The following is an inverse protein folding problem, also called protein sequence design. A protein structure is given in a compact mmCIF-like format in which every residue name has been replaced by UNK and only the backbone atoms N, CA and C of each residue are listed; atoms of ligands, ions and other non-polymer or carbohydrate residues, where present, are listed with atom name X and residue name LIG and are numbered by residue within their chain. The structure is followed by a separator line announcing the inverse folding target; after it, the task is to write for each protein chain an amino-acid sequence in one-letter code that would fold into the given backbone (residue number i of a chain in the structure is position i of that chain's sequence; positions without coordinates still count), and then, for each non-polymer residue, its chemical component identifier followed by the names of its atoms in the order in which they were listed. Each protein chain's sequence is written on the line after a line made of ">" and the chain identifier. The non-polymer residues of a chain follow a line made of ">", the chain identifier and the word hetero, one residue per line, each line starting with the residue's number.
data_IF_342869836381
#
_entry.id   IF_342869836381
#
_cell.length_a   1.000
_cell.length_b   1.000
_cell.length_c   1.000
_cell.angle_alpha   90.00
_cell.angle_beta   90.00
_cell.angle_gamma   90.00
#
_symmetry.space_group_name_H-M   'P 1'
#
loop_
_entity.id
_entity.type
_entity.pdbx_description
1 polymer ?
#
# COMPACT_ATOMS: atom_id res chain seq x y z
N UNK A 1 -20.42 16.07 31.45
CA UNK A 1 -18.77 15.94 30.84
C UNK A 1 -18.55 14.32 31.53
N UNK A 2 -18.91 13.31 30.19
CA UNK A 2 -18.95 11.80 30.83
C UNK A 2 -17.66 11.53 30.47
N UNK A 3 -16.51 11.18 31.27
CA UNK A 3 -15.40 10.94 31.20
C UNK A 3 -15.39 9.12 31.09
N UNK A 4 -16.03 8.72 30.10
CA UNK A 4 -15.75 7.29 30.23
C UNK A 4 -14.65 7.03 29.58
N UNK A 5 -13.61 6.59 30.22
CA UNK A 5 -12.30 5.91 30.57
C UNK A 5 -12.91 4.64 29.91
N UNK A 6 -12.98 3.73 28.85
CA UNK A 6 -13.69 2.46 28.74
C UNK A 6 -12.28 1.89 28.96
N UNK A 7 -11.77 1.46 30.16
CA UNK A 7 -10.47 1.05 30.75
C UNK A 7 -10.37 -0.32 30.10
N UNK A 8 -9.49 -1.03 29.71
CA UNK A 8 -9.78 -2.56 29.12
C UNK A 8 -9.59 -2.97 30.53
N UNK A 9 -10.60 -3.67 30.42
CA UNK A 9 -10.75 -5.00 31.92
C UNK A 9 -9.40 -6.05 31.48
N UNK A 10 -8.62 -5.70 31.76
CA UNK A 10 -7.23 -7.18 31.72
C UNK A 10 -8.26 -8.23 32.68
N UNK A 11 -8.28 -9.35 31.83
CA UNK A 11 -8.64 -10.45 32.62
C UNK A 11 -7.46 -11.13 33.36
N UNK A 12 -7.95 -11.22 34.88
CA UNK A 12 -7.06 -11.37 36.07
C UNK A 12 -6.18 -12.98 35.69
N UNK A 13 -4.73 -12.81 34.89
CA UNK A 13 -3.96 -13.67 34.83
C UNK A 13 -3.69 -14.67 36.25
N UNK A 14 -3.96 -16.10 35.93
CA UNK A 14 -3.54 -16.93 36.58
C UNK A 14 -1.80 -16.60 37.09
N UNK A 15 -1.61 -16.25 38.11
CA UNK A 15 0.23 -16.73 38.45
C UNK A 15 0.54 -17.96 38.06
N UNK A 16 1.67 -17.52 37.27
CA UNK A 16 2.25 -18.71 36.30
C UNK A 16 2.89 -18.85 35.31
N UNK A 17 1.38 -18.21 34.55
CA UNK A 17 1.67 -18.04 33.17
C UNK A 17 1.89 -17.28 32.22
N UNK A 18 2.75 -16.98 31.03
CA UNK A 18 3.75 -16.10 30.18
C UNK A 18 2.53 -15.13 29.90
N UNK A 19 2.82 -13.93 30.61
CA UNK A 19 1.87 -12.19 30.40
C UNK A 19 1.35 -12.71 28.22
N UNK A 20 0.90 -12.31 28.15
CA UNK A 20 0.09 -12.52 27.00
C UNK A 20 0.73 -11.44 26.02
N UNK A 21 0.43 -11.72 24.73
CA UNK A 21 1.36 -11.10 23.71
C UNK A 21 0.53 -10.32 23.51
N UNK A 22 0.95 -8.70 22.99
CA UNK A 22 0.36 -7.68 22.78
C UNK A 22 -0.07 -6.87 21.12
N UNK A 23 -1.17 -7.10 21.07
CA UNK A 23 -1.03 -6.82 19.32
C UNK A 23 -2.26 -5.53 19.42
N UNK A 24 -1.64 -3.89 18.93
CA UNK A 24 -1.99 -2.79 18.72
C UNK A 24 -2.85 -2.92 17.22
N UNK A 25 -4.18 -3.14 17.02
CA UNK A 25 -4.43 -3.26 15.66
C UNK A 25 -5.30 -1.89 15.21
N UNK A 26 -4.98 -0.69 14.62
CA UNK A 26 -5.13 0.37 14.42
C UNK A 26 -6.73 0.50 13.86
N UNK A 27 -7.72 1.45 14.64
CA UNK A 27 -9.27 1.57 14.01
C UNK A 27 -10.00 0.42 14.00
N UNK A 28 -9.31 -1.26 14.56
CA UNK A 28 -10.63 -2.41 14.69
C UNK A 28 -11.74 -1.80 15.56
N UNK A 29 -13.05 -2.02 14.92
CA UNK A 29 -13.82 -2.24 16.06
C UNK A 29 -14.41 -3.01 16.98
N UNK A 30 -14.07 -2.57 18.31
CA UNK A 30 -14.14 -3.98 19.94
C UNK A 30 -15.52 -4.19 20.05
N UNK A 31 -16.60 -3.58 19.25
CA UNK A 31 -18.05 -4.16 19.40
C UNK A 31 -18.20 -5.01 18.14
N UNK A 32 -17.35 -5.52 17.55
CA UNK A 32 -17.47 -6.61 16.13
C UNK A 32 -17.70 -7.70 16.81
N UNK A 33 -18.78 -8.57 16.39
CA UNK A 33 -18.92 -10.02 16.70
C UNK A 33 -17.62 -10.98 15.71
N UNK A 34 -16.98 -11.61 17.16
CA UNK A 34 -15.81 -12.62 15.69
C UNK A 34 -16.34 -13.52 14.70
N UNK A 35 -16.17 -13.30 13.63
CA UNK A 35 -16.37 -14.42 12.64
C UNK A 35 -17.44 -14.53 11.77
N UNK A 36 -18.21 -12.85 11.94
CA UNK A 36 -18.94 -12.20 11.08
C UNK A 36 -18.55 -11.66 9.89
N UNK A 37 -19.03 -11.39 8.96
CA UNK A 37 -18.77 -10.84 7.51
C UNK A 37 -18.34 -9.96 7.92
N UNK A 38 -16.68 -9.26 6.95
CA UNK A 38 -15.95 -8.17 6.58
C UNK A 38 -17.06 -7.04 6.27
N UNK A 39 -17.52 -5.61 7.08
CA UNK A 39 -18.31 -4.46 6.33
C UNK A 39 -17.32 -3.64 6.74
N UNK A 40 -16.31 -2.88 5.77
CA UNK A 40 -15.68 -1.56 5.99
C UNK A 40 -16.33 -0.26 6.91
N UNK A 41 -17.68 -0.18 6.72
CA UNK A 41 -18.56 0.96 7.14
C UNK A 41 -18.67 0.59 8.61
N UNK A 42 -18.64 -0.54 9.45
CA UNK A 42 -18.84 -1.55 10.77
C UNK A 42 -17.85 -1.45 11.71
N UNK A 43 -16.76 -2.13 10.76
CA UNK A 43 -15.38 -2.76 11.34
C UNK A 43 -14.37 -1.92 11.55
N UNK A 44 -14.59 -0.69 10.71
CA UNK A 44 -13.13 0.05 10.71
C UNK A 44 -12.34 -0.46 9.25
N UNK A 45 -11.10 0.70 9.56
CA UNK A 45 -10.30 0.50 8.32
C UNK A 45 -9.82 -0.20 8.22
N UNK A 46 -9.40 -0.86 9.18
CA UNK A 46 -8.43 -2.21 9.56
C UNK A 46 -7.92 -2.93 8.16
N UNK A 47 -8.76 -3.50 7.84
CA UNK A 47 -9.31 -4.41 6.20
C UNK A 47 -9.44 -6.06 6.85
N UNK A 48 -10.39 -6.55 6.42
CA UNK A 48 -10.76 -7.88 6.38
C UNK A 48 -9.49 -8.76 7.03
N UNK A 49 -8.39 -8.75 6.18
CA UNK A 49 -7.39 -9.67 6.25
C UNK A 49 -6.85 -9.48 7.81
N UNK A 50 -6.65 -8.18 8.03
CA UNK A 50 -6.01 -7.60 9.54
C UNK A 50 -6.68 -7.77 10.75
N UNK A 51 -7.94 -7.87 10.44
CA UNK A 51 -9.33 -7.94 11.53
C UNK A 51 -9.17 -9.23 11.70
N UNK A 52 -9.64 -10.26 10.91
CA UNK A 52 -9.49 -11.94 10.78
C UNK A 52 -8.48 -12.36 11.44
N UNK A 53 -7.00 -12.02 11.11
CA UNK A 53 -5.98 -12.62 11.97
C UNK A 53 -6.25 -11.75 13.58
N UNK A 54 -6.56 -10.28 13.68
CA UNK A 54 -6.85 -10.16 14.75
C UNK A 54 -7.42 -11.02 16.20
N UNK A 55 -8.40 -11.55 15.19
CA UNK A 55 -9.57 -12.43 15.83
C UNK A 55 -9.02 -13.67 16.08
N UNK A 56 -8.49 -14.09 15.05
CA UNK A 56 -7.85 -15.74 15.67
C UNK A 56 -6.47 -15.36 15.95
N UNK A 57 -5.62 -13.86 16.42
CA UNK A 57 -4.58 -14.12 17.34
C UNK A 57 -5.46 -14.31 19.30
N UNK A 58 -6.31 -13.37 19.33
CA UNK A 58 -7.05 -13.13 20.28
C UNK A 58 -7.91 -14.61 20.57
N UNK A 59 -8.37 -15.11 19.24
CA UNK A 59 -9.05 -16.67 20.29
C UNK A 59 -8.21 -17.87 20.52
N UNK A 60 -6.96 -17.80 19.91
CA UNK A 60 -5.69 -18.73 20.55
C UNK A 60 -5.50 -18.58 22.34
N UNK A 61 -6.08 -17.53 22.55
CA UNK A 61 -5.59 -17.22 24.05
C UNK A 61 -4.20 -16.45 24.66
N UNK A 62 -3.65 -16.45 23.82
CA UNK A 62 -2.03 -16.12 23.59
C UNK A 62 -1.27 -14.45 23.37
N UNK A 63 -2.78 -14.43 22.89
CA UNK A 63 -2.99 -12.73 22.86
C UNK A 63 -3.86 -11.74 23.70
N UNK A 64 -3.16 -10.72 23.56
CA UNK A 64 -4.59 -9.76 23.74
C UNK A 64 -4.40 -8.43 23.09
N UNK A 65 -5.49 -7.41 22.86
CA UNK A 65 -5.70 -6.88 22.16
C UNK A 65 -5.68 -5.68 22.88
N UNK A 66 -4.63 -4.36 22.57
CA UNK A 66 -4.85 -3.49 23.03
C UNK A 66 -4.92 -2.26 22.31
N UNK A 67 -6.23 -1.24 22.80
CA UNK A 67 -6.36 -0.55 21.69
C UNK A 67 -5.31 0.61 20.88
N UNK A 68 -5.37 0.91 20.02
CA UNK A 68 -4.88 1.70 18.96
C UNK A 68 -6.02 2.37 17.78
N UNK A 69 -5.68 3.69 18.14
CA UNK A 69 -6.79 4.71 17.52
C UNK A 69 -6.35 5.47 16.64
N UNK A 70 -6.45 5.86 15.12
CA UNK A 70 -6.17 7.16 14.40
C UNK A 70 -7.13 8.15 14.25
N UNK A 71 -7.12 9.00 14.77
CA UNK A 71 -7.70 10.19 14.80
C UNK A 71 -8.06 10.86 13.37
N UNK A 72 -9.27 11.05 13.23
CA UNK A 72 -9.76 11.65 11.32
C UNK A 72 -8.97 12.75 10.88
N UNK A 73 -9.50 13.76 12.03
CA UNK A 73 -9.31 15.23 12.18
C UNK A 73 -7.98 15.22 11.49
N UNK A 74 -7.05 14.76 12.78
CA UNK A 74 -5.70 15.56 12.41
C UNK A 74 -4.78 13.96 11.97
N UNK A 75 -4.95 13.12 12.01
CA UNK A 75 -4.33 12.02 11.29
C UNK A 75 -3.11 11.44 12.29
N UNK A 76 -3.37 11.82 13.82
CA UNK A 76 -2.59 11.63 14.75
C UNK A 76 -3.04 10.00 15.48
N UNK A 77 -1.85 9.29 15.40
CA UNK A 77 -2.15 7.62 16.11
C UNK A 77 -1.94 7.91 17.40
N UNK A 78 -2.82 7.14 18.18
CA UNK A 78 -2.90 7.09 19.75
C UNK A 78 -2.28 5.65 19.62
N UNK A 79 -1.15 5.22 19.81
CA UNK A 79 -0.74 3.62 20.03
C UNK A 79 -0.37 3.97 22.24
N UNK A 80 -0.62 2.36 22.44
CA UNK A 80 -0.19 2.28 23.77
C UNK A 80 1.48 2.16 23.43
N UNK A 81 1.27 2.42 25.28
CA UNK A 81 2.86 2.25 25.36
C UNK A 81 3.55 0.93 25.43
N UNK A 82 3.14 0.23 25.48
CA UNK A 82 3.72 -1.16 24.76
C UNK A 82 2.86 -2.64 24.30
N UNK A 83 3.70 -2.78 22.78
CA UNK A 83 2.74 -3.77 21.82
C UNK A 83 3.97 -4.70 21.41
N UNK A 84 3.34 -5.87 20.99
CA UNK A 84 4.54 -6.35 20.28
C UNK A 84 4.35 -6.54 18.61
N UNK A 85 2.77 -6.86 18.50
CA UNK A 85 2.30 -6.86 16.87
C UNK A 85 1.72 -5.31 16.88
N UNK A 86 1.91 -4.50 15.96
CA UNK A 86 1.24 -3.37 15.44
C UNK A 86 0.43 -3.36 14.12
N UNK A 87 -0.73 -4.06 13.78
CA UNK A 87 -1.29 -3.96 12.53
C UNK A 87 -1.70 -2.22 12.01
N UNK A 88 -1.01 -1.93 11.11
CA UNK A 88 -1.71 -0.81 10.49
C UNK A 88 -2.83 -0.74 9.36
N UNK A 89 -3.73 0.12 9.08
CA UNK A 89 -4.56 -0.24 8.11
C UNK A 89 -3.87 0.25 6.69
N UNK A 90 -4.76 0.23 5.70
CA UNK A 90 -4.27 0.54 4.07
C UNK A 90 -3.35 1.05 3.95
N UNK A 91 -2.31 0.78 3.72
CA UNK A 91 -0.82 1.42 2.65
C UNK A 91 -0.08 1.54 4.30
N UNK A 92 0.15 0.76 4.74
CA UNK A 92 0.88 1.03 6.55
C UNK A 92 0.33 2.45 7.46
N UNK A 93 -0.69 3.04 6.95
CA UNK A 93 -1.16 3.99 7.68
C UNK A 93 -1.90 3.74 9.19
N UNK A 94 -0.96 4.35 10.34
CA UNK A 94 -1.02 4.34 11.17
C UNK A 94 0.11 4.13 12.42
N UNK A 95 1.31 3.69 11.04
CA UNK A 95 2.62 3.34 11.54
C UNK A 95 3.18 4.46 11.52
N UNK A 96 3.84 4.97 12.71
CA UNK A 96 5.02 5.56 12.92
C UNK A 96 6.31 4.96 12.37
N UNK A 97 6.54 4.80 10.86
CA UNK A 97 8.27 4.59 11.07
C UNK A 97 9.40 4.80 11.32
N UNK A 98 9.44 6.07 11.65
CA UNK A 98 10.93 7.00 12.70
C UNK A 98 10.32 6.44 14.31
N UNK A 99 9.49 5.82 14.74
CA UNK A 99 9.29 5.35 16.26
C UNK A 99 8.95 4.18 16.54
N UNK A 100 9.04 3.06 15.55
CA UNK A 100 9.22 1.75 15.00
C UNK A 100 10.83 1.31 15.78
N UNK A 101 11.13 0.83 16.88
CA UNK A 101 12.01 0.09 17.44
C UNK A 101 13.16 1.97 18.20
N UNK A 102 12.41 2.59 18.33
CA UNK A 102 13.03 3.96 19.18
C UNK A 102 12.29 3.82 20.65
N UNK A 103 12.31 3.42 21.53
CA UNK A 103 12.15 3.60 23.19
C UNK A 103 10.68 2.31 23.42
N UNK A 104 10.85 1.40 22.41
CA UNK A 104 10.10 0.19 23.01
C UNK A 104 11.48 -0.83 22.91
N UNK A 105 11.50 -2.19 23.36
CA UNK A 105 12.42 -2.92 23.50
C UNK A 105 11.74 -4.03 24.28
N UNK A 106 11.80 -5.61 23.18
CA UNK A 106 12.10 -5.88 21.54
C UNK A 106 11.20 -4.91 20.55
N UNK A 107 12.01 -4.07 19.65
CA UNK A 107 10.98 -3.79 18.95
C UNK A 107 9.78 -4.26 18.11
N UNK A 108 8.60 -3.96 18.39
CA UNK A 108 7.43 -4.65 18.04
C UNK A 108 7.72 -4.40 16.11
N UNK A 109 6.50 -5.91 15.76
CA UNK A 109 6.72 -6.36 14.49
C UNK A 109 5.57 -5.10 13.81
N UNK A 110 5.25 -5.23 12.35
CA UNK A 110 4.99 -4.13 11.72
C UNK A 110 4.29 -5.43 10.56
N UNK A 111 2.85 -4.88 9.91
CA UNK A 111 2.16 -5.82 8.80
C UNK A 111 2.38 -5.30 7.45
N UNK A 112 3.52 -4.11 7.69
CA UNK A 112 4.02 -3.99 6.95
C UNK A 112 5.45 -3.10 6.79
N UNK A 113 6.29 -3.87 5.55
CA UNK A 113 7.61 -3.39 5.42
C UNK A 113 7.93 -1.67 4.98
N UNK A 114 8.76 -1.22 5.39
CA UNK A 114 9.31 0.45 5.28
C UNK A 114 9.47 0.23 3.50
N UNK A 115 9.24 0.96 3.05
CA UNK A 115 9.26 1.20 1.51
C UNK A 115 8.44 0.10 0.58
N UNK A 116 7.65 -0.57 1.23
CA UNK A 116 6.69 -1.13 0.39
C UNK A 116 6.03 -0.45 -1.12
N UNK A 117 5.74 1.01 -0.43
CA UNK A 117 4.96 2.13 -1.55
C UNK A 117 5.95 1.83 -3.01
N UNK A 118 7.25 1.91 -2.87
CA UNK A 118 7.88 1.42 -4.10
C UNK A 118 7.50 0.67 -5.30
N UNK A 119 6.64 -0.82 -4.58
CA UNK A 119 5.98 -1.28 -5.57
C UNK A 119 4.83 -1.57 -5.61
N UNK A 120 3.72 -0.60 -4.34
CA UNK A 120 2.61 -0.61 -4.68
C UNK A 120 1.96 0.60 -5.47
N UNK A 121 2.80 1.81 -5.57
CA UNK A 121 1.96 3.01 -6.41
C UNK A 121 2.72 2.99 -7.46
N UNK A 122 1.57 2.84 -8.14
CA UNK A 122 1.92 2.87 -9.78
C UNK A 122 2.83 3.73 -10.24
N UNK A 123 3.26 5.02 -9.78
CA UNK A 123 4.40 5.99 -10.70
C UNK A 123 5.51 5.87 -10.22
N UNK A 124 5.51 5.27 -8.77
CA UNK A 124 7.01 4.75 -8.09
C UNK A 124 7.40 3.66 -8.88
N UNK A 125 6.78 2.35 -8.88
CA UNK A 125 6.52 1.24 -9.59
C UNK A 125 7.39 1.36 -11.37
N UNK A 126 6.79 2.91 -12.16
CA UNK A 126 7.28 2.61 -13.35
C UNK A 126 8.05 3.27 -13.34
N UNK A 127 8.67 4.50 -12.57
CA UNK A 127 10.09 4.59 -12.26
C UNK A 127 11.31 3.59 -11.82
N UNK A 128 10.91 2.79 -10.81
CA UNK A 128 11.76 1.79 -10.58
C UNK A 128 12.30 0.79 -11.96
N UNK A 129 11.06 0.89 -12.69
CA UNK A 129 11.43 -0.04 -13.53
C UNK A 129 11.95 0.35 -15.04
N UNK A 130 11.79 1.81 -14.95
CA UNK A 130 12.63 2.45 -15.92
C UNK A 130 14.51 2.44 -15.41
N UNK A 131 14.09 2.63 -14.27
CA UNK A 131 15.39 3.29 -13.43
C UNK A 131 16.22 1.74 -13.80
N UNK A 132 15.81 0.83 -13.37
CA UNK A 132 16.14 -1.01 -13.40
C UNK A 132 16.64 -1.38 -14.87
N UNK A 133 15.70 -1.30 -15.94
CA UNK A 133 15.76 -1.02 -17.00
C UNK A 133 17.23 -0.44 -17.95
N UNK A 134 17.39 0.81 -17.15
CA UNK A 134 18.64 1.50 -17.70
C UNK A 134 19.58 1.29 -17.02
N UNK A 135 19.38 0.84 -15.88
CA UNK A 135 20.36 0.31 -14.84
C UNK A 135 21.26 -1.66 -15.44
N UNK A 136 20.56 -2.00 -15.94
CA UNK A 136 20.81 -2.90 -16.49
C UNK A 136 21.10 -2.90 -17.96
N UNK A 137 20.98 -1.84 -18.51
CA UNK A 137 21.10 -1.88 -20.22
C UNK A 137 20.45 -2.59 -21.00
N UNK A 138 19.10 -2.21 -20.33
CA UNK A 138 18.07 -2.99 -21.39
C UNK A 138 18.13 -4.99 -21.16
N UNK A 139 18.83 -5.22 -19.89
CA UNK A 139 18.67 -6.70 -20.22
C UNK A 139 17.65 -6.75 -18.75
N UNK A 140 17.35 -7.66 -18.66
CA UNK A 140 16.55 -8.49 -17.46
C UNK A 140 17.64 -8.72 -16.11
N UNK A 141 17.36 -8.26 -14.81
CA UNK A 141 17.99 -9.37 -14.20
C UNK A 141 18.48 -10.78 -14.19
N UNK A 142 19.81 -11.32 -13.42
CA UNK A 142 19.66 -12.52 -13.81
C UNK A 142 18.83 -13.43 -13.06
N UNK A 143 18.19 -12.85 -11.99
CA UNK A 143 17.72 -14.00 -11.23
C UNK A 143 16.10 -13.74 -11.49
N UNK A 144 15.80 -13.35 -12.94
CA UNK A 144 14.58 -13.14 -13.76
C UNK A 144 14.24 -14.55 -14.39
N UNK A 145 13.04 -15.29 -13.17
CA UNK A 145 12.96 -16.56 -13.79
C UNK A 145 12.51 -16.83 -15.28
N UNK A 146 13.28 -18.36 -15.23
CA UNK A 146 12.91 -18.34 -17.13
C UNK A 146 11.83 -18.13 -17.67
N UNK A 147 10.92 -18.79 -17.08
CA UNK A 147 9.26 -18.20 -17.26
C UNK A 147 8.63 -17.29 -17.84
N UNK A 148 9.33 -15.95 -17.36
CA UNK A 148 9.51 -14.68 -17.92
C UNK A 148 10.32 -14.31 -18.97
N UNK A 149 11.31 -15.36 -19.15
CA UNK A 149 12.27 -14.99 -20.33
C UNK A 149 11.90 -15.40 -21.83
N UNK A 150 10.14 -16.06 -21.51
CA UNK A 150 10.34 -16.68 -22.91
C UNK A 150 8.14 -17.12 -23.16
N UNK A 151 7.56 -17.79 -24.47
CA UNK A 151 6.52 -17.80 -23.97
C UNK A 151 4.87 -16.68 -23.92
N UNK A 152 4.42 -17.30 -23.53
CA UNK A 152 3.28 -16.37 -23.67
C UNK A 152 3.76 -15.10 -22.97
N UNK A 153 4.65 -15.10 -22.26
CA UNK A 153 4.82 -13.52 -21.63
C UNK A 153 5.68 -12.64 -22.44
N UNK A 154 6.00 -13.34 -23.20
CA UNK A 154 7.36 -12.13 -24.52
C UNK A 154 6.59 -12.29 -25.64
N UNK A 155 6.05 -11.43 -26.49
CA UNK A 155 5.48 -11.67 -28.14
C UNK A 155 6.46 -11.24 -28.84
N UNK A 156 7.58 -10.12 -28.34
CA UNK A 156 8.67 -9.76 -29.17
C UNK A 156 10.11 -10.00 -28.57
N UNK A 157 10.97 -9.33 -29.25
CA UNK A 157 12.91 -9.44 -28.92
C UNK A 157 13.09 -8.33 -27.64
N UNK A 158 12.19 -7.29 -27.38
CA UNK A 158 12.56 -6.73 -26.25
C UNK A 158 12.32 -7.73 -25.18
N UNK A 159 12.98 -7.78 -23.72
CA UNK A 159 12.77 -8.53 -22.58
C UNK A 159 12.12 -7.52 -21.87
N UNK A 160 11.83 -6.29 -22.05
CA UNK A 160 11.38 -5.68 -20.90
C UNK A 160 9.78 -4.97 -21.38
N UNK A 161 9.32 -6.42 -22.55
CA UNK A 161 7.79 -6.22 -23.29
C UNK A 161 6.57 -6.77 -22.23
N UNK A 162 7.18 -7.48 -21.16
CA UNK A 162 6.38 -7.85 -19.65
C UNK A 162 6.39 -6.30 -19.06
N UNK A 163 7.06 -5.10 -19.02
CA UNK A 163 6.79 -3.80 -18.22
C UNK A 163 6.27 -3.09 -19.32
N UNK A 164 5.00 -2.75 -19.68
CA UNK A 164 4.94 -1.82 -20.96
C UNK A 164 5.21 -0.15 -20.31
N UNK A 165 5.63 0.48 -21.49
CA UNK A 165 5.84 2.14 -21.28
C UNK A 165 4.74 2.14 -20.49
N UNK A 166 5.54 3.07 -19.36
CA UNK A 166 4.88 3.73 -18.44
C UNK A 166 5.24 5.00 -18.07
N UNK A 167 4.58 6.15 -18.84
CA UNK A 167 5.24 7.53 -18.59
C UNK A 167 4.14 7.93 -16.82
N UNK A 168 5.32 8.29 -16.55
CA UNK A 168 4.22 9.62 -15.07
C UNK A 168 4.22 10.54 -15.45
N UNK A 169 2.96 11.26 -15.11
CA UNK A 169 3.07 12.78 -15.32
C UNK A 169 2.48 13.61 -13.62
N UNK A 170 3.05 14.47 -13.62
CA UNK A 170 2.68 15.40 -11.91
C UNK A 170 2.61 16.85 -12.50
N UNK A 171 1.14 17.34 -11.54
CA UNK A 171 1.20 18.54 -11.82
C UNK A 171 2.28 19.30 -11.34
N UNK A 172 3.02 18.91 -10.30
CA UNK A 172 4.26 19.28 -9.84
C UNK A 172 5.10 18.57 -10.60
N UNK A 173 6.18 20.11 -11.27
CA UNK A 173 6.54 19.75 -12.45
C UNK A 173 8.43 19.62 -11.88
N UNK A 174 8.58 19.51 -10.17
CA UNK A 174 9.85 19.60 -9.97
C UNK A 174 9.97 18.02 -9.78
N UNK A 175 8.80 17.40 -9.59
CA UNK A 175 8.79 15.87 -9.21
C UNK A 175 9.13 15.07 -10.46
N UNK A 176 9.14 16.04 -11.70
CA UNK A 176 9.31 14.96 -13.26
C UNK A 176 10.43 15.29 -13.60
N UNK A 177 11.69 14.62 -13.52
CA UNK A 177 13.13 14.52 -14.23
C UNK A 177 13.13 14.57 -15.36
N UNK A 178 12.21 13.89 -16.41
CA UNK A 178 12.37 13.81 -17.90
C UNK A 178 10.84 14.70 -18.47
N UNK A 179 11.07 15.41 -19.68
CA UNK A 179 9.75 15.50 -20.20
C UNK A 179 9.09 14.48 -21.09
N UNK A 180 7.40 13.76 -19.54
CA UNK A 180 7.02 12.70 -20.08
C UNK A 180 6.28 12.96 -21.32
N UNK A 181 5.98 14.14 -22.25
CA UNK A 181 5.03 14.52 -23.38
C UNK A 181 6.11 14.03 -24.60
N UNK A 182 7.07 14.78 -24.63
CA UNK A 182 8.34 14.12 -25.53
C UNK A 182 8.34 12.78 -25.64
N UNK A 183 8.40 12.13 -24.79
CA UNK A 183 8.33 10.42 -24.42
C UNK A 183 7.04 9.72 -25.28
N UNK A 184 5.94 10.41 -25.16
CA UNK A 184 5.14 10.21 -24.98
C UNK A 184 4.45 10.75 -26.72
N UNK A 185 5.09 11.55 -27.32
CA UNK A 185 5.09 11.93 -28.76
C UNK A 185 5.95 10.99 -29.52
N UNK A 186 6.93 10.73 -29.20
CA UNK A 186 7.66 9.55 -29.63
C UNK A 186 6.95 8.16 -29.99
N UNK A 187 6.55 7.86 -29.27
CA UNK A 187 5.55 6.83 -28.76
C UNK A 187 4.39 6.60 -29.41
N UNK A 188 3.89 7.67 -29.38
CA UNK A 188 2.55 7.89 -30.85
C UNK A 188 2.97 7.64 -31.95
N UNK A 189 4.12 8.44 -32.36
CA UNK A 189 4.83 8.61 -33.84
C UNK A 189 5.38 7.11 -33.92
N UNK A 190 5.81 6.53 -32.88
CA UNK A 190 6.20 4.95 -33.41
C UNK A 190 5.29 4.02 -33.25
N UNK A 191 4.29 4.54 -32.94
CA UNK A 191 3.34 3.09 -33.21
C UNK A 191 1.47 4.04 -32.75
N UNK A 192 1.26 4.23 -33.82
CA UNK A 192 -0.41 4.97 -34.07
C UNK A 192 -1.34 4.28 -33.65
N UNK A 193 -1.27 2.79 -33.34
CA UNK A 193 -2.42 1.65 -32.99
C UNK A 193 -2.13 1.93 -31.87
N UNK A 194 -1.54 2.50 -31.13
CA UNK A 194 -1.35 1.61 -29.83
C UNK A 194 -2.17 2.33 -29.02
N UNK A 195 -2.85 1.51 -28.07
CA UNK A 195 -3.86 1.90 -26.97
C UNK A 195 -3.42 2.18 -25.47
N UNK A 196 -3.42 3.31 -25.03
CA UNK A 196 -3.22 4.39 -23.88
C UNK A 196 -4.09 3.53 -23.38
N UNK A 197 -3.57 4.04 -21.76
CA UNK A 197 -4.37 3.41 -20.17
C UNK A 197 -4.00 4.71 -19.54
N UNK A 198 -4.85 5.75 -18.90
CA UNK A 198 -4.37 6.91 -18.21
C UNK A 198 -4.89 6.32 -16.78
N UNK A 199 -4.31 5.97 -15.66
CA UNK A 199 -4.66 5.86 -14.58
C UNK A 199 -4.39 6.76 -13.38
N UNK A 200 -5.29 6.90 -12.13
CA UNK A 200 -4.57 7.94 -11.39
C UNK A 200 -4.06 7.12 -10.33
N UNK A 201 -2.63 7.86 -9.44
CA UNK A 201 -2.26 6.82 -8.53
C UNK A 201 -2.55 6.92 -7.36
N UNK A 202 -3.97 7.95 -6.67
CA UNK A 202 -4.33 8.08 -5.21
C UNK A 202 -5.34 6.78 -5.43
N UNK A 203 -5.21 6.19 -5.94
CA UNK A 203 -6.03 4.81 -5.75
C UNK A 203 -7.63 4.57 -5.88
N UNK A 204 -8.10 5.70 -6.92
CA UNK A 204 -9.72 5.31 -6.88
C UNK A 204 -10.06 4.16 -7.63
N UNK A 205 -10.90 3.51 -7.05
CA UNK A 205 -11.24 2.05 -7.37
C UNK A 205 -11.46 1.80 -8.70
N UNK A 206 -11.23 2.29 -9.33
CA UNK A 206 -11.43 1.97 -11.15
C UNK A 206 -12.31 3.26 -11.62
N UNK A 207 -12.64 4.11 -10.70
CA UNK A 207 -12.75 5.78 -11.68
C UNK A 207 -11.66 6.20 -11.85
N UNK A 208 -12.18 7.05 -12.90
CA UNK A 208 -10.92 7.93 -13.85
C UNK A 208 -10.15 7.63 -14.22
N UNK A 209 -10.56 5.87 -14.81
CA UNK A 209 -9.40 5.35 -15.82
C UNK A 209 -9.64 5.23 -17.25
N UNK A 210 -9.06 5.92 -17.79
CA UNK A 210 -9.43 6.08 -19.39
C UNK A 210 -8.51 5.37 -20.29
N UNK A 211 -9.38 4.96 -21.63
CA UNK A 211 -8.60 4.31 -22.83
C UNK A 211 -8.55 4.96 -23.61
N UNK A 212 -7.25 5.56 -24.20
CA UNK A 212 -6.99 6.32 -25.28
C UNK A 212 -6.88 6.02 -26.29
N UNK A 213 -6.49 6.90 -27.37
CA UNK A 213 -6.04 6.61 -28.68
C UNK A 213 -5.14 7.08 -29.07
N UNK A 214 -5.48 8.15 -29.29
CA UNK A 214 -4.51 9.26 -29.44
C UNK A 214 -4.12 10.23 -28.71
N UNK A 215 -2.66 11.46 -29.56
CA UNK A 215 -1.94 12.27 -28.41
C UNK A 215 -3.00 12.75 -28.43
N UNK A 216 -3.91 13.66 -28.96
CA UNK A 216 -4.44 14.54 -28.88
C UNK A 216 -5.54 14.20 -27.27
N UNK A 217 -6.29 13.11 -27.59
CA UNK A 217 -7.23 12.39 -26.26
C UNK A 217 -6.12 11.96 -25.13
N UNK A 218 -4.78 11.91 -24.83
CA UNK A 218 -4.11 11.70 -23.75
C UNK A 218 -4.09 12.92 -23.43
N UNK A 219 -3.51 14.00 -24.13
CA UNK A 219 -3.18 15.39 -23.83
C UNK A 219 -4.41 16.24 -23.18
N UNK A 220 -5.53 16.36 -24.12
CA UNK A 220 -6.84 17.03 -23.24
C UNK A 220 -7.01 16.24 -21.64
N UNK A 221 -7.15 14.20 -21.88
CA UNK A 221 -7.14 13.92 -20.42
C UNK A 221 -6.55 14.40 -19.54
N UNK A 222 -5.10 14.50 -19.57
CA UNK A 222 -4.20 14.92 -18.69
C UNK A 222 -4.66 16.52 -18.49
N UNK A 223 -4.98 17.37 -19.16
CA UNK A 223 -5.19 19.11 -18.73
C UNK A 223 -6.62 18.87 -17.81
N UNK A 224 -7.59 18.02 -18.28
CA UNK A 224 -8.28 18.20 -16.93
C UNK A 224 -8.34 17.24 -16.03
N UNK A 225 -7.32 16.89 -15.38
CA UNK A 225 -7.13 15.78 -14.65
C UNK A 225 -6.01 17.15 -13.58
N UNK A 226 -5.31 18.16 -14.17
CA UNK A 226 -4.59 19.16 -13.88
C UNK A 226 -5.30 20.09 -13.01
N UNK A 227 -6.51 20.11 -13.84
CA UNK A 227 -7.70 21.41 -13.07
C UNK A 227 -8.40 20.49 -11.79
#
# INVERSE_FOLDING_TARGET
>A
MDDRVVGNRRAAHSPGEPAPWLVAAVNYNDARRTGSAYNEAADGKLGSVYTALTEALISRGDWERVTATREQATGIVLLPHHFNLLLGTAQGKGINWSRLGYGLWPPPLANYVQGFETLTRKGRLARTLARARAEHEGRLPAETPPEFMGGYALRGVDPWEICPLSLVFSADPTRVRANPYAELQAAVANDPQALWILKPTDGCKGDRITILRTLGEVTAALSDHER
#
